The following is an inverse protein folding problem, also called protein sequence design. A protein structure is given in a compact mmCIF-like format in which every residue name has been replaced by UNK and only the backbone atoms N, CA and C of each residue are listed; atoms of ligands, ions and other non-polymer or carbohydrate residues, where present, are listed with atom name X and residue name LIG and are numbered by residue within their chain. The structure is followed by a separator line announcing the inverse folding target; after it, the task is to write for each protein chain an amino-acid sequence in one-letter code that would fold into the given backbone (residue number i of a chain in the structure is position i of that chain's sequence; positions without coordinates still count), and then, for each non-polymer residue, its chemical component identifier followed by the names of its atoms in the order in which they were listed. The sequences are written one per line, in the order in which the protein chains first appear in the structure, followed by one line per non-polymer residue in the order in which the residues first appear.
data_IF_273446356553
#
_entry.id   IF_273446356553
#
_cell.length_a   1.000
_cell.length_b   1.000
_cell.length_c   1.000
_cell.angle_alpha   90.00
_cell.angle_beta   90.00
_cell.angle_gamma   90.00
#
_symmetry.space_group_name_H-M   'P 1'
#
loop_
_entity.id
_entity.type
_entity.pdbx_description
1 polymer ?
#
# COMPACT_ATOMS: atom_id res chain seq x y z
N UNK A 1 -37.36 -36.86 -33.83
CA UNK A 1 -37.98 -36.57 -31.46
C UNK A 1 -36.30 -35.23 -31.75
N UNK A 2 -36.19 -34.11 -31.39
CA UNK A 2 -35.17 -33.03 -30.83
C UNK A 2 -35.32 -32.80 -29.44
N UNK A 3 -34.18 -33.31 -28.71
CA UNK A 3 -34.26 -33.24 -26.84
C UNK A 3 -33.46 -31.47 -27.10
N UNK A 4 -34.31 -30.40 -26.58
CA UNK A 4 -33.63 -29.78 -26.18
C UNK A 4 -32.74 -29.20 -25.16
N UNK A 5 -31.26 -28.74 -25.93
CA UNK A 5 -29.81 -28.61 -24.82
C UNK A 5 -30.24 -27.54 -23.65
N UNK A 6 -30.15 -28.03 -22.60
CA UNK A 6 -30.73 -26.64 -21.43
C UNK A 6 -29.54 -25.72 -21.86
N UNK A 7 -29.23 -24.62 -21.92
CA UNK A 7 -28.40 -23.66 -21.53
C UNK A 7 -28.37 -23.18 -20.35
N UNK A 8 -27.13 -23.64 -19.67
CA UNK A 8 -27.01 -22.91 -18.63
C UNK A 8 -26.09 -21.82 -18.40
N UNK A 9 -27.40 -20.57 -18.10
CA UNK A 9 -27.08 -19.35 -17.69
C UNK A 9 -25.99 -19.16 -17.39
N UNK A 10 -24.77 -18.77 -17.53
CA UNK A 10 -23.39 -18.48 -16.18
C UNK A 10 -23.84 -17.34 -15.87
N UNK A 11 -24.40 -17.05 -14.55
CA UNK A 11 -24.86 -16.11 -14.16
C UNK A 11 -23.22 -15.08 -13.29
N UNK A 12 -22.75 -14.30 -14.32
CA UNK A 12 -21.72 -13.40 -14.40
C UNK A 12 -22.18 -12.77 -12.85
N UNK A 13 -21.51 -12.97 -11.33
CA UNK A 13 -21.61 -12.20 -10.43
C UNK A 13 -20.76 -11.15 -10.65
N UNK A 14 -21.87 -9.93 -11.25
CA UNK A 14 -20.70 -8.92 -11.24
C UNK A 14 -20.85 -8.58 -10.14
N UNK A 15 -19.52 -8.33 -9.38
CA UNK A 15 -18.53 -8.74 -8.11
C UNK A 15 -18.52 -6.68 -8.25
N UNK A 16 -19.23 -6.45 -7.37
CA UNK A 16 -18.87 -4.87 -6.94
C UNK A 16 -18.07 -4.21 -7.25
N UNK A 17 -17.59 -3.06 -7.90
CA UNK A 17 -16.51 -2.52 -8.12
C UNK A 17 -16.05 -2.38 -6.60
N UNK A 18 -14.36 -3.37 -6.15
CA UNK A 18 -13.94 -3.19 -5.58
C UNK A 18 -13.71 -1.78 -5.11
N UNK A 19 -13.95 -1.40 -4.09
CA UNK A 19 -13.59 0.21 -4.10
C UNK A 19 -12.09 -0.20 -4.29
N UNK A 20 -11.45 0.82 -5.11
CA UNK A 20 -9.97 0.79 -5.56
C UNK A 20 -9.32 0.86 -4.75
N UNK A 21 -8.38 0.02 -3.99
CA UNK A 21 -6.77 0.63 -2.62
C UNK A 21 -5.85 1.64 -3.54
N UNK A 22 -6.08 2.44 -3.70
CA UNK A 22 -5.56 3.47 -4.38
C UNK A 22 -5.73 3.85 -5.50
N UNK A 23 -6.21 4.97 -5.86
CA UNK A 23 -6.48 5.79 -6.84
C UNK A 23 -5.33 6.72 -7.72
N UNK A 24 -5.86 6.57 -9.21
CA UNK A 24 -4.27 7.27 -10.14
C UNK A 24 -3.98 8.61 -9.26
N UNK A 25 -5.16 9.37 -8.60
CA UNK A 25 -5.50 10.62 -8.19
C UNK A 25 -4.57 10.74 -6.97
N UNK A 26 -4.35 9.44 -6.33
CA UNK A 26 -4.05 9.52 -4.55
C UNK A 26 -2.63 10.36 -4.80
N UNK A 27 -2.55 11.07 -3.76
CA UNK A 27 -1.33 11.60 -2.88
C UNK A 27 -0.07 10.30 -2.46
N UNK A 28 0.98 10.29 -3.12
CA UNK A 28 1.86 9.57 -2.58
C UNK A 28 3.25 10.75 -2.21
N UNK A 29 3.66 10.00 -1.20
CA UNK A 29 4.67 11.21 -0.20
C UNK A 29 5.93 9.99 -0.61
N UNK A 30 6.82 10.82 -1.36
CA UNK A 30 8.21 10.31 -1.44
C UNK A 30 9.31 10.93 -0.58
N UNK A 31 9.82 10.03 -0.05
CA UNK A 31 10.90 10.01 1.26
C UNK A 31 12.53 9.89 0.08
N UNK A 32 13.47 10.40 -0.71
CA UNK A 32 14.25 10.16 -0.84
C UNK A 32 15.13 10.34 0.63
N UNK A 33 16.11 8.74 1.14
CA UNK A 33 16.88 9.06 1.72
C UNK A 33 18.38 8.64 1.53
N UNK A 34 18.92 10.14 2.13
CA UNK A 34 20.77 10.29 1.20
C UNK A 34 21.64 9.82 1.89
N UNK A 35 21.60 9.34 3.04
CA UNK A 35 22.53 8.57 3.70
C UNK A 35 22.14 7.19 3.83
N UNK A 36 22.99 6.19 4.69
CA UNK A 36 21.92 4.61 4.82
C UNK A 36 21.38 4.75 5.78
N UNK A 37 20.35 4.26 5.46
CA UNK A 37 19.37 4.36 6.24
C UNK A 37 19.34 3.39 8.13
N UNK A 38 20.21 2.54 7.60
CA UNK A 38 20.94 2.58 9.29
C UNK A 38 21.97 3.34 9.99
N UNK A 39 22.24 4.80 9.46
CA UNK A 39 22.92 5.58 10.32
C UNK A 39 21.95 6.47 10.67
N UNK A 40 22.04 7.05 12.35
CA UNK A 40 21.19 7.80 13.10
C UNK A 40 21.53 8.99 12.78
N UNK A 41 22.06 9.48 11.77
CA UNK A 41 21.65 10.57 11.51
C UNK A 41 21.24 11.63 10.26
N UNK A 42 20.16 10.03 9.73
CA UNK A 42 19.21 9.93 8.60
C UNK A 42 18.43 11.04 8.96
N UNK A 43 17.66 11.37 10.05
CA UNK A 43 16.77 12.16 9.43
C UNK A 43 16.67 13.84 9.35
N UNK A 44 18.11 14.56 9.48
CA UNK A 44 17.93 15.34 8.48
C UNK A 44 18.28 16.01 7.16
N UNK A 45 18.88 14.90 6.65
CA UNK A 45 18.82 15.22 5.27
C UNK A 45 17.87 14.57 4.06
N UNK A 46 16.86 13.90 4.51
CA UNK A 46 15.90 13.37 3.92
C UNK A 46 14.84 14.65 2.93
N UNK A 47 14.76 14.51 1.81
CA UNK A 47 14.04 14.95 0.68
C UNK A 47 12.50 14.81 0.86
N UNK A 48 11.70 15.47 0.78
CA UNK A 48 10.10 14.93 1.12
C UNK A 48 9.60 15.57 0.25
N UNK A 49 8.69 14.84 -0.84
CA UNK A 49 7.80 15.28 -2.08
C UNK A 49 6.43 14.87 -2.16
N UNK A 50 5.52 15.34 -2.77
CA UNK A 50 4.05 14.37 -3.21
C UNK A 50 3.97 14.56 -4.57
N UNK A 51 3.58 13.47 -5.15
CA UNK A 51 3.17 12.76 -6.72
C UNK A 51 1.87 12.01 -6.60
N UNK A 52 1.25 12.14 -7.27
CA UNK A 52 -0.15 11.64 -8.09
C UNK A 52 0.53 10.66 -8.28
N UNK A 53 -0.32 9.13 -7.70
CA UNK A 53 0.31 7.52 -8.44
C UNK A 53 0.63 6.96 -9.66
N UNK A 54 -0.73 8.43 -10.70
CA UNK A 54 0.16 7.51 -11.80
C UNK A 54 0.64 8.63 -12.49
N UNK A 55 1.64 10.02 -11.61
CA UNK A 55 2.49 10.26 -11.98
C UNK A 55 3.95 10.06 -11.32
N UNK A 56 3.91 8.59 -10.41
CA UNK A 56 5.14 7.55 -10.47
C UNK A 56 5.77 7.05 -11.52
N UNK A 57 7.04 7.65 -11.89
CA UNK A 57 7.92 6.83 -12.76
C UNK A 57 8.44 5.73 -12.36
N UNK A 58 7.84 4.75 -11.96
CA UNK A 58 7.98 3.33 -11.39
C UNK A 58 7.99 2.40 -12.42
N UNK A 59 8.60 1.14 -12.69
CA UNK A 59 8.49 0.35 -13.80
C UNK A 59 7.43 -0.62 -13.46
N UNK A 60 6.56 -1.00 -14.40
CA UNK A 60 5.31 -1.52 -14.35
C UNK A 60 5.33 -2.76 -13.36
N UNK A 61 6.50 -3.88 -13.43
CA UNK A 61 6.20 -4.74 -12.53
C UNK A 61 5.92 -4.30 -11.15
N UNK A 62 7.13 -3.46 -10.36
CA UNK A 62 6.63 -2.98 -9.33
C UNK A 62 5.77 -2.01 -8.76
N UNK A 63 5.12 -1.53 -9.94
CA UNK A 63 3.62 -0.92 -9.60
C UNK A 63 2.80 -1.77 -9.68
N UNK A 64 2.27 -3.24 -10.63
CA UNK A 64 1.76 -4.67 -10.35
C UNK A 64 1.96 -4.94 -8.83
N UNK A 65 3.19 -5.28 -8.21
CA UNK A 65 3.65 -5.80 -7.13
C UNK A 65 3.01 -4.94 -5.94
N UNK A 66 3.01 -3.86 -6.04
CA UNK A 66 2.65 -3.18 -5.09
C UNK A 66 1.20 -2.71 -5.03
N UNK A 67 0.29 -2.87 -5.91
CA UNK A 67 -1.23 -2.86 -6.14
C UNK A 67 -1.78 -3.89 -5.47
N UNK A 68 -0.82 -4.91 -5.41
CA UNK A 68 -0.90 -6.76 -5.33
C UNK A 68 -1.07 -6.60 -3.95
N UNK A 69 0.54 -5.97 -3.75
CA UNK A 69 0.12 -5.72 -1.68
C UNK A 69 -0.56 -5.13 -0.98
N UNK A 70 -1.14 -3.78 -2.15
CA UNK A 70 -2.27 -3.00 -1.13
C UNK A 70 -3.92 -3.48 -1.11
N UNK A 71 -3.76 -4.24 -2.18
CA UNK A 71 -5.12 -5.27 -1.90
C UNK A 71 -5.06 -6.04 -0.95
N UNK A 72 -3.95 -6.88 -0.80
CA UNK A 72 -3.75 -7.83 0.01
C UNK A 72 -3.89 -7.62 1.81
N UNK A 73 -4.02 -5.85 1.78
CA UNK A 73 -3.85 -5.20 3.10
C UNK A 73 -5.16 -5.08 3.29
N UNK A 74 -6.51 -5.13 2.28
CA UNK A 74 -8.12 -4.60 2.81
C UNK A 74 -8.29 -5.59 3.16
N UNK A 75 -9.03 -5.77 4.33
CA UNK A 75 -10.12 -6.13 5.22
C UNK A 75 -11.29 -5.52 4.87
N UNK A 76 -12.33 -6.71 5.52
CA UNK A 76 -13.90 -6.24 5.09
C UNK A 76 -14.19 -4.42 5.28
N UNK A 77 -13.68 -4.67 6.41
CA UNK A 77 -14.37 -3.33 6.92
C UNK A 77 -13.05 -1.51 6.50
N UNK A 78 -11.94 -2.29 6.27
CA UNK A 78 -10.66 -1.28 6.22
C UNK A 78 -9.71 -1.51 4.81
N UNK A 79 -10.24 -0.39 3.63
CA UNK A 79 -9.12 0.01 2.84
C UNK A 79 -7.95 0.29 3.28
N UNK A 80 -7.08 0.04 2.16
CA UNK A 80 -5.24 0.61 2.20
C UNK A 80 -5.46 1.46 0.98
N UNK A 81 -4.71 2.69 1.26
CA UNK A 81 -3.73 3.07 0.06
C UNK A 81 -1.98 3.25 -0.20
N UNK A 82 -1.36 3.57 -0.89
CA UNK A 82 -0.43 3.34 -0.39
C UNK A 82 0.14 5.17 -0.25
N UNK A 83 0.75 5.08 0.61
CA UNK A 83 0.58 6.80 1.95
C UNK A 83 2.14 7.11 1.21
N UNK A 84 3.23 6.40 1.32
CA UNK A 84 4.73 7.15 1.75
C UNK A 84 5.38 5.72 0.42
N UNK A 85 6.41 5.91 -0.45
CA UNK A 85 7.81 5.33 -0.98
C UNK A 85 8.98 5.93 0.06
N UNK A 86 9.57 5.11 0.41
CA UNK A 86 10.99 5.32 0.89
C UNK A 86 12.11 4.87 0.01
N UNK A 87 12.94 5.57 -0.71
CA UNK A 87 13.56 5.54 -1.94
C UNK A 87 14.98 5.99 -1.54
N UNK A 88 15.93 4.45 -1.39
CA UNK A 88 17.62 4.67 -1.20
C UNK A 88 17.82 4.23 -2.52
N UNK A 89 19.00 4.97 -3.35
CA UNK A 89 20.20 4.12 -4.52
C UNK A 89 18.88 4.16 -5.36
N UNK A 90 17.53 5.03 -6.07
CA UNK A 90 17.02 4.76 -6.94
C UNK A 90 16.00 3.52 -6.89
N UNK A 91 16.03 3.04 -5.50
CA UNK A 91 15.54 1.74 -4.93
C UNK A 91 14.35 2.14 -4.05
N UNK A 92 13.40 1.57 -4.00
CA UNK A 92 11.95 1.39 -3.13
C UNK A 92 12.50 0.52 -2.49
N UNK A 93 13.24 0.99 -0.98
CA UNK A 93 13.43 0.11 0.36
C UNK A 93 12.40 0.29 1.56
N UNK A 94 11.33 0.99 1.85
CA UNK A 94 10.04 0.82 2.57
C UNK A 94 9.10 0.65 1.73
N UNK A 95 7.79 0.78 2.07
CA UNK A 95 6.69 1.29 2.08
C UNK A 95 5.66 1.43 2.93
N UNK A 96 4.58 2.11 2.81
CA UNK A 96 3.93 2.70 3.89
C UNK A 96 1.95 2.36 3.39
N UNK A 97 1.72 1.86 3.84
CA UNK A 97 0.33 1.90 3.49
C UNK A 97 -0.38 3.27 4.75
N UNK A 98 -1.62 3.43 4.24
CA UNK A 98 -2.72 4.32 5.28
C UNK A 98 -4.24 3.43 4.86
N UNK A 99 -4.77 2.93 6.60
CA UNK A 99 -5.97 2.59 6.56
C UNK A 99 -6.84 3.95 6.61
N UNK A 100 -7.70 3.74 6.12
CA UNK A 100 -9.03 4.80 6.12
C UNK A 100 -9.84 4.93 7.75
N UNK A 101 -8.90 4.46 8.80
CA UNK A 101 -9.54 4.48 10.06
C UNK A 101 -8.43 4.74 10.55
N UNK A 102 -7.58 5.13 10.69
CA UNK A 102 -5.71 5.47 10.94
C UNK A 102 -5.58 4.12 11.83
N UNK A 103 -5.40 3.52 10.65
CA UNK A 103 -4.08 1.92 10.47
C UNK A 103 -2.80 2.79 9.54
N UNK A 104 -1.94 2.15 9.70
CA UNK A 104 -1.04 2.02 9.05
C UNK A 104 0.09 1.06 9.08
N UNK A 105 0.28 0.70 7.46
CA UNK A 105 1.20 -0.49 7.52
C UNK A 105 2.27 -0.36 6.99
N UNK A 106 3.74 -0.44 7.55
CA UNK A 106 5.34 -0.44 7.22
C UNK A 106 5.19 -1.18 6.77
N UNK A 107 6.44 -1.85 5.47
CA UNK A 107 6.65 -2.82 5.61
C UNK A 107 7.78 -2.60 4.70
N UNK A 108 8.98 -3.18 5.08
CA UNK A 108 10.76 -3.64 4.35
C UNK A 108 10.26 -4.14 2.50
N UNK A 109 10.37 -3.84 1.69
CA UNK A 109 10.34 -3.71 0.19
C UNK A 109 11.27 -4.72 -0.43
N UNK A 110 11.37 -5.48 -1.30
CA UNK A 110 10.20 -6.13 -1.78
C UNK A 110 9.78 -7.53 -1.10
N UNK A 111 10.25 -8.15 0.49
CA UNK A 111 9.96 -8.57 0.96
C UNK A 111 10.97 -8.73 2.32
N UNK A 112 9.41 -8.13 3.27
CA UNK A 112 10.45 -7.82 4.84
C UNK A 112 8.45 -8.21 5.63
N UNK A 113 9.63 -7.50 6.74
CA UNK A 113 8.30 -7.74 7.89
C UNK A 113 7.35 -6.73 7.29
N UNK A 114 5.84 -6.70 8.13
CA UNK A 114 4.92 -5.53 8.17
C UNK A 114 5.37 -4.87 9.91
N UNK A 115 5.15 -4.12 10.26
CA UNK A 115 4.80 -3.51 11.39
C UNK A 115 3.28 -2.73 11.20
N UNK A 116 2.43 -3.50 11.45
CA UNK A 116 0.65 -2.34 11.49
C UNK A 116 0.63 -1.30 12.77
N UNK A 117 0.40 -0.48 12.50
CA UNK A 117 0.33 0.98 13.49
C UNK A 117 -0.88 1.18 13.47
N UNK A 118 -1.90 1.47 14.87
CA UNK A 118 -3.11 2.17 15.21
C UNK A 118 -2.62 3.19 15.42
N UNK A 119 -3.68 4.36 15.40
CA UNK A 119 -3.72 5.64 15.58
C UNK A 119 -4.84 5.74 16.44
N UNK A 120 -5.02 6.55 17.36
CA UNK A 120 -6.50 6.77 17.95
C UNK A 120 -7.16 7.82 17.36
N UNK A 121 -8.53 7.99 17.75
CA UNK A 121 -9.26 9.14 16.99
C UNK A 121 -8.60 10.83 16.90
N UNK A 122 -7.93 11.09 17.95
CA UNK A 122 -7.16 11.98 17.91
C UNK A 122 -5.98 12.46 17.24
N UNK A 123 -5.70 10.71 16.28
CA UNK A 123 -4.05 10.79 15.57
C UNK A 123 -3.11 10.73 16.49
N UNK A 124 -3.29 10.27 18.00
CA UNK A 124 -2.29 9.76 18.86
C UNK A 124 -1.77 8.27 18.41
N UNK A 125 -0.59 7.73 18.90
CA UNK A 125 -0.25 6.65 18.65
C UNK A 125 -0.64 5.49 19.59
N UNK A 126 -2.02 4.61 19.09
CA UNK A 126 -2.91 3.90 19.71
C UNK A 126 -1.91 2.58 20.14
N UNK A 127 -1.11 1.74 19.05
CA UNK A 127 -0.22 0.71 19.55
C UNK A 127 0.28 0.46 18.53
N UNK A 128 0.93 -1.38 18.46
CA UNK A 128 1.15 -2.17 17.61
C UNK A 128 0.09 -3.20 17.18
N UNK A 129 -0.06 -3.49 16.02
CA UNK A 129 -1.40 -4.57 15.83
C UNK A 129 -1.04 -5.85 15.42
N UNK A 130 -0.47 -7.03 16.19
CA UNK A 130 -0.39 -7.92 15.92
C UNK A 130 1.57 -8.14 15.23
N UNK A 131 1.77 -7.76 15.99
CA UNK A 131 3.81 -7.49 15.55
C UNK A 131 4.45 -8.71 14.86
N UNK A 132 5.07 -7.61 14.65
CA UNK A 132 7.01 -6.99 15.11
C UNK A 132 6.89 -5.75 14.26
N UNK A 133 7.32 -4.97 15.35
CA UNK A 133 8.34 -3.69 15.17
C UNK A 133 9.43 -4.42 15.32
N UNK A 134 10.58 -4.72 15.45
CA UNK A 134 11.99 -4.63 16.08
C UNK A 134 13.00 -4.07 15.31
#
# INVERSE_FOLDING_TARGET
MRKPILAIALMILSQAPSLAATKPTDQVGIINIESDPNDEAVEKSNKRYFKQWKQLNLDAKTKQALMAKNKSLDAEIEKFRIGFLYIFNDKIIRVAFYGDYGSAVMMDWPAGSECKLTFDSQGGFAGVRGQACE
#
